data_IF_362242082621
#
_entry.id   IF_362242082621
#
_cell.length_a   1.000
_cell.length_b   1.000
_cell.length_c   1.000
_cell.angle_alpha   90.00
_cell.angle_beta   90.00
_cell.angle_gamma   90.00
#
_symmetry.space_group_name_H-M   'P 1'
#
loop_
_entity.id
_entity.type
_entity.pdbx_description
1 polymer ?
#
# COMPACT_ATOMS: atom_id res chain seq x y z
N UNK A 1 -5.42 -30.23 27.85
CA UNK A 1 -5.55 -29.07 27.32
C UNK A 1 -5.32 -29.31 25.75
N UNK A 2 -5.69 -29.22 24.66
CA UNK A 2 -4.91 -29.01 22.96
C UNK A 2 -4.83 -27.75 22.70
N UNK A 3 -4.16 -27.82 21.40
CA UNK A 3 -4.14 -26.12 21.01
C UNK A 3 -3.75 -26.56 19.29
N UNK A 4 -4.66 -25.69 18.51
CA UNK A 4 -4.59 -25.61 17.50
C UNK A 4 -4.06 -24.34 16.64
N UNK A 5 -3.14 -24.04 16.22
CA UNK A 5 -1.79 -22.81 16.21
C UNK A 5 -2.81 -21.92 14.40
N UNK A 6 -3.44 -22.93 13.93
CA UNK A 6 -4.14 -22.70 12.17
C UNK A 6 -5.28 -22.32 12.40
N UNK A 7 -6.04 -22.17 13.48
CA UNK A 7 -7.36 -22.04 13.62
C UNK A 7 -8.56 -23.44 13.02
N UNK A 8 -9.52 -23.26 13.48
CA UNK A 8 -10.56 -24.18 12.81
C UNK A 8 -10.91 -25.25 13.58
N UNK A 9 -10.53 -25.46 15.04
CA UNK A 9 -10.27 -25.99 16.04
C UNK A 9 -10.11 -27.69 15.56
N UNK A 10 -9.21 -27.66 15.09
CA UNK A 10 -8.66 -29.39 14.27
C UNK A 10 -7.91 -29.85 15.48
N UNK A 11 -8.01 -30.12 16.28
CA UNK A 11 -7.58 -30.93 17.51
C UNK A 11 -7.01 -32.91 17.17
N UNK A 12 -7.21 -33.01 15.58
CA UNK A 12 -6.56 -34.47 15.77
C UNK A 12 -5.61 -34.83 15.75
N UNK A 13 -5.05 -35.68 16.03
CA UNK A 13 -3.99 -36.35 16.13
C UNK A 13 -3.22 -35.99 17.81
N UNK A 14 -3.60 -35.19 18.05
CA UNK A 14 -2.83 -34.50 19.16
C UNK A 14 -3.37 -35.03 20.44
N UNK A 15 -2.49 -35.11 21.74
CA UNK A 15 -2.64 -35.83 23.41
C UNK A 15 -2.87 -34.78 24.14
N UNK A 16 -3.56 -35.13 25.05
CA UNK A 16 -4.48 -33.51 26.13
C UNK A 16 -3.08 -33.66 26.62
N UNK A 17 -2.30 -32.42 27.01
CA UNK A 17 -1.36 -31.86 27.84
C UNK A 17 -2.17 -31.36 29.01
N UNK A 18 -1.19 -31.02 30.24
CA UNK A 18 -1.29 -30.73 31.24
C UNK A 18 -1.62 -29.22 30.90
N UNK A 19 -2.44 -28.81 31.84
CA UNK A 19 -2.66 -27.34 31.92
C UNK A 19 -1.96 -25.99 32.22
N UNK A 20 -0.43 -26.98 32.79
CA UNK A 20 0.60 -26.14 33.78
C UNK A 20 1.91 -25.63 33.02
N UNK A 21 1.62 -26.17 31.61
CA UNK A 21 3.12 -25.94 31.10
C UNK A 21 2.52 -24.89 29.41
N UNK A 22 4.03 -24.11 29.47
CA UNK A 22 3.17 -23.14 28.49
C UNK A 22 3.61 -23.71 26.99
N UNK A 23 2.58 -23.09 25.84
CA UNK A 23 3.01 -24.13 24.54
C UNK A 23 3.71 -23.23 23.89
N UNK A 24 4.22 -23.39 23.38
CA UNK A 24 4.88 -21.74 22.01
C UNK A 24 4.71 -22.58 20.75
N UNK A 25 4.09 -21.25 20.35
CA UNK A 25 4.04 -21.64 18.48
C UNK A 25 5.15 -20.80 17.74
N UNK A 26 6.04 -21.28 16.44
CA UNK A 26 6.61 -20.11 15.69
C UNK A 26 5.79 -20.43 14.08
N UNK A 27 5.09 -18.71 13.91
CA UNK A 27 4.88 -18.56 12.88
C UNK A 27 5.70 -18.03 11.89
N UNK A 28 5.77 -18.62 10.03
CA UNK A 28 6.57 -18.44 9.45
C UNK A 28 5.91 -17.79 8.15
N UNK A 29 4.86 -17.25 8.50
CA UNK A 29 4.11 -16.00 7.59
C UNK A 29 3.36 -15.23 8.88
N UNK A 30 3.85 -13.52 7.97
CA UNK A 30 2.96 -12.51 8.43
C UNK A 30 1.56 -12.25 8.51
N UNK A 31 1.20 -11.67 9.12
CA UNK A 31 -0.42 -11.36 9.62
C UNK A 31 -0.94 -12.08 10.29
N UNK A 32 -2.10 -11.65 10.40
CA UNK A 32 -3.42 -12.53 11.66
C UNK A 32 -3.36 -13.64 11.60
N UNK A 33 -3.13 -14.38 12.38
CA UNK A 33 -3.26 -16.29 12.78
C UNK A 33 -4.27 -16.06 14.03
N UNK A 34 -5.10 -17.07 13.60
CA UNK A 34 -6.17 -17.93 14.92
C UNK A 34 -5.57 -18.53 15.37
N UNK A 35 -5.79 -18.90 16.91
CA UNK A 35 -4.98 -19.93 18.12
C UNK A 35 -6.45 -20.18 18.65
N UNK A 36 -6.96 -21.41 18.66
CA UNK A 36 -7.65 -22.14 18.99
C UNK A 36 -7.37 -23.07 20.41
N UNK A 37 -8.39 -23.10 21.48
CA UNK A 37 -7.84 -24.16 22.50
C UNK A 37 -8.90 -24.81 23.39
N UNK A 38 -8.75 -25.76 23.56
CA UNK A 38 -10.01 -26.90 23.87
C UNK A 38 -9.33 -27.14 25.34
N UNK A 39 -9.85 -27.29 26.66
CA UNK A 39 -9.73 -27.91 27.90
C UNK A 39 -10.86 -28.72 28.16
N UNK A 40 -10.01 -29.94 29.28
CA UNK A 40 -11.44 -30.75 29.38
C UNK A 40 -10.91 -31.03 30.78
N UNK A 41 -11.89 -31.23 32.09
CA UNK A 41 -12.02 -31.33 33.15
C UNK A 41 -11.35 -32.89 33.64
N UNK A 42 -11.80 -33.20 35.20
CA UNK A 42 -11.70 -34.81 35.24
C UNK A 42 -12.71 -35.42 35.48
N UNK A 43 -14.08 -34.45 34.96
CA UNK A 43 -15.55 -35.46 34.30
C UNK A 43 -15.58 -35.24 33.40
N UNK A 44 -14.50 -35.41 32.45
CA UNK A 44 -14.53 -35.07 30.60
C UNK A 44 -15.75 -33.93 30.37
N UNK A 45 -16.01 -32.71 30.60
CA UNK A 45 -16.32 -31.66 30.28
C UNK A 45 -15.83 -30.85 29.68
N UNK A 46 -15.78 -30.18 28.58
CA UNK A 46 -14.88 -29.86 27.65
C UNK A 46 -15.83 -28.27 27.62
N UNK A 47 -14.55 -27.38 27.12
CA UNK A 47 -14.36 -25.74 26.89
C UNK A 47 -13.74 -25.44 26.16
N UNK A 48 -14.17 -24.36 25.21
CA UNK A 48 -13.01 -23.84 23.70
C UNK A 48 -12.85 -22.58 23.77
N UNK A 49 -11.63 -22.17 23.34
CA UNK A 49 -11.81 -20.70 22.98
C UNK A 49 -10.38 -20.19 21.89
N UNK A 50 -10.83 -19.08 21.03
CA UNK A 50 -9.81 -18.93 20.26
C UNK A 50 -9.47 -17.29 20.85
N UNK A 51 -8.01 -17.07 19.91
CA UNK A 51 -7.63 -15.81 19.87
C UNK A 51 -7.08 -15.28 18.79
N UNK A 52 -7.10 -14.27 18.44
CA UNK A 52 -5.88 -13.98 17.23
C UNK A 52 -4.79 -13.09 17.50
N UNK A 53 -3.92 -13.39 16.77
CA UNK A 53 -2.92 -12.51 17.23
C UNK A 53 -1.35 -12.36 15.79
N UNK A 54 -1.45 -10.91 15.63
CA UNK A 54 -0.84 -10.34 14.35
C UNK A 54 0.80 -10.74 14.31
N UNK A 55 1.15 -11.57 13.69
CA UNK A 55 2.83 -11.92 13.05
C UNK A 55 3.53 -10.41 12.80
N UNK A 56 4.12 -9.82 13.05
CA UNK A 56 4.75 -8.83 12.59
C UNK A 56 6.26 -9.41 12.28
N UNK A 57 7.33 -8.16 11.53
CA UNK A 57 8.16 -8.69 11.32
C UNK A 57 9.19 -8.46 12.70
N UNK A 58 10.43 -8.76 13.12
CA UNK A 58 11.42 -8.09 14.05
C UNK A 58 11.65 -7.50 13.55
N UNK A 59 11.12 -6.18 14.88
CA UNK A 59 11.49 -4.41 14.98
C UNK A 59 10.09 -3.96 14.37
N UNK A 60 9.19 -4.62 14.31
CA UNK A 60 7.81 -4.13 13.78
C UNK A 60 7.90 -3.62 12.16
N UNK A 61 7.07 -3.38 11.76
CA UNK A 61 6.28 -2.62 10.56
C UNK A 61 6.64 -1.10 10.02
N UNK A 62 7.64 -0.54 9.39
CA UNK A 62 7.66 0.57 8.76
C UNK A 62 7.42 0.67 7.78
N UNK A 63 6.78 2.01 7.74
CA UNK A 63 6.13 2.68 6.61
C UNK A 63 7.24 2.50 5.55
N UNK A 64 6.45 2.11 3.85
CA UNK A 64 7.77 2.38 3.10
C UNK A 64 8.75 3.44 2.70
N UNK A 65 9.29 3.71 1.67
CA UNK A 65 10.68 4.79 1.26
C UNK A 65 9.91 4.83 -0.20
N UNK A 66 8.82 6.39 -0.48
CA UNK A 66 8.28 6.37 -1.82
C UNK A 66 9.12 7.27 -2.65
N UNK A 67 8.91 6.49 -3.85
CA UNK A 67 9.79 7.11 -5.13
C UNK A 67 8.71 7.69 -5.95
N UNK A 68 8.99 8.82 -7.06
CA UNK A 68 8.36 8.72 -8.51
C UNK A 68 9.51 9.79 -9.10
N UNK A 69 9.41 8.92 -10.53
CA UNK A 69 9.69 9.52 -11.75
C UNK A 69 8.96 10.08 -12.62
N UNK A 70 8.88 10.78 -13.02
CA UNK A 70 7.93 11.38 -13.93
C UNK A 70 9.08 12.25 -15.69
N UNK A 71 8.18 11.31 -16.48
CA UNK A 71 9.50 11.83 -17.93
C UNK A 71 8.47 11.76 -18.94
N UNK A 72 8.13 12.71 -20.11
CA UNK A 72 9.06 14.19 -19.66
C UNK A 72 8.27 14.81 -18.56
N UNK A 73 9.54 15.57 -17.98
CA UNK A 73 9.15 17.20 -16.94
C UNK A 73 8.38 18.14 -17.97
N UNK A 74 8.36 17.92 -18.53
CA UNK A 74 7.80 19.31 -19.31
C UNK A 74 7.26 18.87 -21.05
N UNK A 75 6.10 19.50 -20.98
CA UNK A 75 5.02 18.51 -22.24
C UNK A 75 3.85 19.77 -22.85
N UNK A 76 3.26 19.58 -23.58
CA UNK A 76 1.96 20.17 -24.45
C UNK A 76 1.00 19.37 -23.34
N UNK A 77 -0.64 19.50 -23.79
CA UNK A 77 -1.66 19.13 -23.27
C UNK A 77 -1.93 17.78 -23.29
N UNK A 78 -1.06 17.69 -24.91
CA UNK A 78 -1.29 16.21 -25.78
C UNK A 78 -0.01 15.29 -25.02
N UNK A 79 1.00 15.03 -24.41
CA UNK A 79 2.44 14.93 -23.89
C UNK A 79 1.20 13.79 -23.07
N UNK A 80 2.15 12.44 -23.07
CA UNK A 80 1.88 11.51 -22.71
C UNK A 80 2.79 11.41 -21.00
N UNK A 81 2.77 11.28 -20.08
CA UNK A 81 3.74 11.65 -18.88
C UNK A 81 3.85 10.31 -18.48
N UNK A 82 5.27 9.56 -18.95
CA UNK A 82 5.13 7.95 -17.83
C UNK A 82 5.60 8.25 -16.18
N UNK A 83 4.75 7.54 -15.48
CA UNK A 83 5.35 7.84 -14.32
C UNK A 83 5.82 6.59 -13.29
N UNK A 84 7.30 6.30 -12.84
CA UNK A 84 7.84 5.32 -12.53
C UNK A 84 8.03 5.64 -11.02
N UNK A 85 7.43 4.71 -10.40
CA UNK A 85 7.65 4.26 -9.19
C UNK A 85 8.07 3.26 -8.53
N UNK A 86 8.68 2.60 -9.37
CA UNK A 86 9.51 0.68 -8.95
C UNK A 86 10.77 1.08 -8.71
N UNK A 87 11.51 2.61 -8.50
CA UNK A 87 12.58 2.43 -7.16
C UNK A 87 11.78 2.71 -5.68
N UNK A 88 10.76 2.57 -5.08
CA UNK A 88 9.97 2.30 -3.90
C UNK A 88 10.85 1.43 -3.31
N UNK A 89 11.03 1.79 -2.31
CA UNK A 89 11.06 0.06 -1.05
C UNK A 89 11.00 0.05 -0.08
N UNK A 90 10.87 -0.74 0.47
CA UNK A 90 10.08 -1.24 1.98
C UNK A 90 11.42 -2.33 2.83
N UNK A 91 11.26 -2.27 4.38
CA UNK A 91 12.39 -3.21 4.86
C UNK A 91 11.42 -4.51 4.82
N UNK A 92 10.50 -4.77 4.59
CA UNK A 92 9.95 -6.47 5.10
C UNK A 92 8.65 -6.41 3.86
N UNK A 93 8.48 -5.54 2.75
CA UNK A 93 7.53 -5.76 1.75
C UNK A 93 8.58 -5.50 0.36
N UNK A 94 8.03 -6.46 -0.48
CA UNK A 94 8.65 -6.28 -1.72
C UNK A 94 8.06 -5.30 -2.38
N UNK A 95 9.05 -4.86 -3.99
CA UNK A 95 7.77 -4.21 -4.41
C UNK A 95 6.85 -4.45 -5.16
N UNK A 96 6.35 -6.03 -5.31
CA UNK A 96 5.22 -6.19 -5.78
C UNK A 96 4.14 -6.51 -4.96
N UNK A 97 4.18 -6.06 -3.74
CA UNK A 97 3.61 -6.91 -2.60
C UNK A 97 3.22 -5.00 -2.25
N UNK A 98 3.82 -3.99 -2.77
CA UNK A 98 3.53 -2.50 -2.38
C UNK A 98 2.47 -2.00 -2.81
N UNK A 99 1.29 -1.52 -3.03
CA UNK A 99 0.41 -0.43 -3.91
C UNK A 99 1.15 1.04 -3.72
N UNK A 100 0.63 1.78 -4.92
CA UNK A 100 0.58 2.79 -5.27
C UNK A 100 -0.85 3.75 -6.04
N UNK A 101 -1.29 5.02 -5.55
CA UNK A 101 -1.96 5.87 -6.49
C UNK A 101 -1.31 7.27 -6.17
N UNK A 102 -2.37 7.94 -7.27
CA UNK A 102 -1.87 9.17 -7.55
C UNK A 102 -2.68 10.29 -7.17
N UNK A 103 -2.35 11.61 -7.15
CA UNK A 103 -2.68 12.89 -6.79
C UNK A 103 -2.26 13.62 -8.46
N UNK A 104 -2.93 14.31 -9.25
CA UNK A 104 -2.21 14.64 -10.16
C UNK A 104 -2.27 16.08 -10.01
N UNK A 105 -2.95 16.76 -9.12
CA UNK A 105 -2.82 18.47 -8.59
C UNK A 105 -2.11 18.62 -7.10
N UNK A 106 -1.61 17.25 -6.15
CA UNK A 106 -1.50 17.67 -5.02
C UNK A 106 -2.57 18.48 -4.17
N UNK A 107 -3.78 18.31 -4.45
CA UNK A 107 -5.18 18.73 -3.83
C UNK A 107 -5.53 18.09 -2.33
N UNK A 108 -4.97 16.67 -1.83
CA UNK A 108 -5.43 16.02 -1.40
C UNK A 108 -6.34 14.73 -1.57
N UNK A 109 -6.70 14.99 -3.06
CA UNK A 109 -7.63 13.95 -3.66
C UNK A 109 -7.03 12.94 -4.34
N UNK A 110 -6.92 11.56 -3.79
CA UNK A 110 -6.28 10.65 -5.22
C UNK A 110 -7.09 10.69 -6.44
N UNK A 111 -7.12 10.88 -7.50
CA UNK A 111 -7.44 10.50 -8.54
C UNK A 111 -7.50 9.09 -9.05
N UNK A 112 -6.60 7.81 -8.75
CA UNK A 112 -6.40 6.97 -8.69
C UNK A 112 -7.25 6.07 -7.70
N UNK A 113 -7.79 5.02 -8.10
CA UNK A 113 -7.51 3.78 -6.76
C UNK A 113 -5.73 3.29 -6.73
N UNK A 114 -5.96 2.34 -5.99
CA UNK A 114 -4.70 1.77 -5.40
C UNK A 114 -4.68 0.79 -6.56
N UNK A 115 -3.18 0.38 -7.13
CA UNK A 115 -2.68 -0.13 -8.31
C UNK A 115 -1.36 -0.62 -7.38
N UNK A 116 -0.33 -1.43 -8.65
CA UNK A 116 0.70 -2.25 -8.09
C UNK A 116 2.02 -1.41 -8.53
N UNK A 117 2.64 -1.22 -7.11
CA UNK A 117 3.90 -0.52 -7.24
C UNK A 117 5.23 -0.82 -8.26
N UNK A 118 4.91 -2.17 -8.77
CA UNK A 118 5.90 -2.74 -9.35
C UNK A 118 6.14 -2.01 -11.14
N UNK A 119 4.68 -1.39 -11.36
CA UNK A 119 4.46 -0.97 -12.40
C UNK A 119 5.04 0.29 -12.84
N UNK A 120 4.83 0.69 -13.90
CA UNK A 120 4.76 2.17 -14.65
C UNK A 120 3.72 2.93 -15.29
N UNK A 121 3.09 3.81 -14.99
CA UNK A 121 1.85 4.11 -15.52
C UNK A 121 2.10 5.57 -16.31
N UNK A 122 0.68 6.25 -16.76
CA UNK A 122 1.20 7.00 -17.89
C UNK A 122 -0.23 7.72 -17.43
N UNK A 123 -0.37 9.44 -17.53
CA UNK A 123 -0.72 10.15 -17.59
C UNK A 123 -1.00 11.34 -18.75
N UNK A 124 -1.84 11.84 -19.18
CA UNK A 124 -1.90 13.29 -20.04
C UNK A 124 -3.12 14.13 -19.35
N UNK A 125 -2.64 15.20 -19.51
CA UNK A 125 -3.09 16.54 -18.86
C UNK A 125 -4.10 17.51 -20.04
N UNK A 126 -5.31 16.79 -20.46
CA UNK A 126 -5.88 17.21 -21.16
C UNK A 126 -6.29 18.63 -20.53
N UNK A 127 -6.76 19.85 -21.89
CA UNK A 127 -7.68 20.84 -21.00
C UNK A 127 -6.89 21.93 -19.80
N UNK A 128 -5.68 21.25 -19.30
CA UNK A 128 -4.52 21.79 -17.72
C UNK A 128 -3.64 22.12 -18.70
N UNK A 129 -2.92 23.23 -18.41
CA UNK A 129 -2.03 23.66 -18.93
C UNK A 129 -1.44 24.75 -17.03
N UNK A 130 0.06 24.84 -17.55
CA UNK A 130 0.57 25.24 -15.80
C UNK A 130 1.91 24.19 -14.93
N UNK A 131 1.86 24.25 -14.16
CA UNK A 131 2.77 23.94 -13.70
C UNK A 131 2.13 23.20 -12.47
N UNK A 132 2.41 21.63 -12.48
CA UNK A 132 1.33 20.67 -11.14
C UNK A 132 2.70 19.91 -10.58
N UNK A 133 2.14 19.70 -9.39
CA UNK A 133 2.89 18.88 -8.45
C UNK A 133 2.18 17.98 -8.91
N UNK A 134 2.32 16.22 -9.43
CA UNK A 134 1.95 15.06 -9.06
C UNK A 134 2.51 14.48 -7.51
N UNK A 135 1.92 14.01 -6.90
CA UNK A 135 1.70 13.00 -5.70
C UNK A 135 1.74 11.59 -6.12
N UNK A 136 2.54 10.46 -5.65
CA UNK A 136 2.37 9.64 -5.46
C UNK A 136 2.36 9.05 -3.95
N UNK A 137 1.49 8.63 -3.72
CA UNK A 137 1.61 7.49 -2.58
C UNK A 137 1.49 6.40 -2.51
N UNK A 138 2.44 5.69 -1.42
CA UNK A 138 2.84 3.95 -1.53
C UNK A 138 2.55 3.90 -0.13
N UNK A 139 1.45 2.18 -0.26
CA UNK A 139 1.09 1.88 0.62
C UNK A 139 2.20 0.47 0.97
N UNK A 140 2.40 -0.36 2.16
CA UNK A 140 2.68 -1.63 2.57
C UNK A 140 1.49 -2.45 2.82
N UNK A 141 2.07 -3.82 3.06
CA UNK A 141 0.86 -4.80 3.00
C UNK A 141 0.64 -4.39 4.75
N UNK A 142 0.96 -3.86 5.76
CA UNK A 142 0.53 -3.58 6.50
C UNK A 142 -0.26 -2.37 7.17
N UNK A 143 -0.26 -1.88 5.59
CA UNK A 143 -0.82 -0.25 5.41
C UNK A 143 -0.60 0.80 5.78
N UNK A 144 0.41 1.34 5.77
CA UNK A 144 1.30 2.40 6.26
C UNK A 144 1.79 2.78 4.51
N UNK A 145 2.14 3.91 4.77
CA UNK A 145 2.35 4.70 3.56
C UNK A 145 3.46 5.91 3.45
N UNK A 146 3.92 5.92 2.75
CA UNK A 146 4.97 7.44 2.53
C UNK A 146 4.43 8.20 1.21
N UNK A 147 4.56 9.19 0.87
CA UNK A 147 4.19 10.10 -0.41
C UNK A 147 5.56 10.79 -1.09
N UNK A 148 5.66 10.84 -2.10
CA UNK A 148 7.01 11.20 -3.10
C UNK A 148 5.85 12.62 -4.15
N UNK A 149 6.88 13.19 -4.73
CA UNK A 149 5.93 14.63 -5.00
C UNK A 149 7.22 15.10 -6.39
N UNK A 150 6.30 14.70 -7.40
CA UNK A 150 7.05 15.37 -8.77
C UNK A 150 6.14 16.82 -9.88
N UNK A 151 7.09 17.61 -9.63
CA UNK A 151 6.72 18.88 -10.28
C UNK A 151 6.56 18.94 -11.82
N UNK A 152 5.40 18.40 -13.07
CA UNK A 152 5.37 18.55 -14.13
C UNK A 152 5.48 20.30 -14.54
N UNK A 153 5.55 20.59 -15.83
CA UNK A 153 5.28 21.96 -16.45
C UNK A 153 4.50 21.27 -18.03
N UNK A 154 2.99 21.76 -17.91
CA UNK A 154 2.49 21.30 -18.91
C UNK A 154 2.29 22.46 -20.29
N UNK A 155 2.69 23.05 -21.19
CA UNK A 155 2.04 23.79 -21.99
C UNK A 155 1.00 23.90 -22.71
N UNK A 156 0.25 25.24 -23.27
CA UNK A 156 -0.54 25.45 -24.55
C UNK A 156 0.21 24.83 -26.08
N UNK A 157 0.10 24.39 -26.96
CA UNK A 157 0.56 24.64 -28.18
C UNK A 157 0.07 25.84 -28.82
N UNK A 158 -0.88 26.77 -28.32
CA UNK A 158 -1.27 28.16 -28.53
C UNK A 158 -0.56 29.35 -27.50
N UNK A 159 0.28 30.06 -28.10
CA UNK A 159 0.20 31.18 -28.04
C UNK A 159 -0.37 32.38 -28.52
N UNK A 160 -2.01 32.60 -27.79
CA UNK A 160 -2.79 33.53 -28.03
C UNK A 160 -1.94 35.26 -27.99
N UNK A 161 -1.28 35.78 -28.90
CA UNK A 161 -1.22 37.01 -29.18
C UNK A 161 -2.76 37.72 -29.73
N UNK A 162 -3.46 37.67 -28.95
CA UNK A 162 -4.66 38.52 -29.67
C UNK A 162 -3.45 40.18 -29.76
N UNK A 163 -3.69 40.88 -31.34
CA UNK A 163 -3.13 42.01 -31.42
C UNK A 163 -3.88 42.63 -30.83
N UNK A 164 -3.62 44.01 -30.02
CA UNK A 164 -3.96 45.45 -29.63
C UNK A 164 -4.55 45.77 -31.12
N UNK A 165 -5.74 45.63 -31.53
CA UNK A 165 -6.26 46.53 -32.61
C UNK A 165 -6.58 48.08 -32.03
N UNK A 166 -5.63 48.87 -32.17
CA UNK A 166 -5.55 50.04 -31.62
C UNK A 166 -6.92 50.74 -33.17
N UNK A 167 -7.61 50.83 -32.89
CA UNK A 167 -8.52 51.78 -34.25
C UNK A 167 -7.72 53.33 -33.83
N UNK A 168 -7.33 53.55 -35.00
CA UNK A 168 -7.04 55.31 -34.85
C UNK A 168 -8.52 55.56 -35.31
N UNK A 169 -9.05 56.42 -34.89
CA UNK A 169 -9.76 57.99 -35.20
C UNK A 169 -9.15 58.72 -34.65
#
# INVERSE_FOLDING_TARGET
MKWDKWGGFNFSGQDWQPATQPVQFTYDRLGQHTVDLIVMDTGYLMDDTECVLEVVPPGGNNPPTAQLVITPTTGTITTTFTLDVSGSTDDHDAIYDLSVRFDWTDDGVFDTSWLNASQTYTVTFHDMWGQFTVRARVMDSGGLTDDATQTITVTTPYRIFLPLATKSQ
#
